data_IF_407769675386
#
_entry.id   IF_407769675386
#
_cell.length_a   1.000
_cell.length_b   1.000
_cell.length_c   1.000
_cell.angle_alpha   90.00
_cell.angle_beta   90.00
_cell.angle_gamma   90.00
#
_symmetry.space_group_name_H-M   'P 1'
#
loop_
_entity.id
_entity.type
_entity.pdbx_description
1 polymer ?
#
# COMPACT_ATOMS: atom_id res chain seq x y z
N UNK A 1 6.13 10.76 -13.74
CA UNK A 1 6.12 12.39 -14.17
C UNK A 1 5.03 13.36 -13.48
N UNK A 2 4.04 12.68 -14.27
CA UNK A 2 2.70 13.67 -14.22
C UNK A 2 2.13 13.24 -12.73
N UNK A 3 1.68 12.12 -12.39
CA UNK A 3 1.19 11.84 -10.72
C UNK A 3 2.36 12.91 -9.47
N UNK A 4 3.89 12.58 -9.91
CA UNK A 4 4.85 13.05 -8.92
C UNK A 4 4.52 14.84 -9.21
N UNK A 5 4.07 15.54 -10.87
CA UNK A 5 4.06 16.78 -10.51
C UNK A 5 3.31 17.33 -9.81
N UNK A 6 1.97 16.48 -9.94
CA UNK A 6 0.66 17.43 -8.70
C UNK A 6 0.32 17.10 -7.07
N UNK A 7 1.36 15.55 -6.70
CA UNK A 7 1.31 15.33 -5.27
C UNK A 7 2.44 16.25 -4.54
N UNK A 8 3.53 16.85 -5.59
CA UNK A 8 4.12 17.59 -4.50
C UNK A 8 4.26 18.59 -4.52
N UNK A 9 3.35 19.87 -5.31
CA UNK A 9 3.51 20.94 -5.05
C UNK A 9 2.49 21.73 -3.81
N UNK A 10 1.68 20.84 -3.65
CA UNK A 10 0.51 21.94 -2.51
C UNK A 10 0.28 20.82 -1.25
N UNK A 11 0.81 19.77 -0.70
CA UNK A 11 0.26 18.76 0.37
C UNK A 11 1.10 19.46 1.77
N UNK A 12 2.09 19.82 2.05
CA UNK A 12 3.24 20.15 3.06
C UNK A 12 2.37 19.50 4.25
N UNK A 13 2.45 18.30 4.48
CA UNK A 13 2.05 17.46 5.52
C UNK A 13 0.65 17.64 5.84
N UNK A 14 -0.36 18.25 5.02
CA UNK A 14 -1.35 18.04 5.64
C UNK A 14 -2.51 17.13 4.57
N UNK A 15 -3.14 16.39 6.02
CA UNK A 15 -4.01 14.94 5.33
C UNK A 15 -4.96 15.32 4.85
N UNK A 16 -5.78 16.65 5.04
CA UNK A 16 -7.20 17.15 4.73
C UNK A 16 -7.04 17.33 2.89
N UNK A 17 -5.83 17.64 2.31
CA UNK A 17 -5.52 18.09 1.02
C UNK A 17 -5.47 16.30 0.45
N UNK A 18 -4.79 15.74 1.21
CA UNK A 18 -4.14 14.18 0.38
C UNK A 18 -5.51 13.55 0.08
N UNK A 19 -6.50 13.48 1.52
CA UNK A 19 -7.80 12.84 1.22
C UNK A 19 -8.43 13.22 0.23
N UNK A 20 -8.85 14.98 -0.08
CA UNK A 20 -9.55 15.16 -0.81
C UNK A 20 -9.09 14.89 -2.45
N UNK A 21 -7.63 14.48 -2.38
CA UNK A 21 -7.18 14.25 -3.98
C UNK A 21 -7.23 12.64 -3.92
N UNK A 22 -7.33 12.04 -3.32
CA UNK A 22 -7.22 11.01 -2.96
C UNK A 22 -9.36 10.14 -3.57
N UNK A 23 -9.76 11.18 -2.85
CA UNK A 23 -11.00 11.29 -3.29
C UNK A 23 -11.28 11.29 -4.46
N UNK A 24 -10.81 12.58 -5.08
CA UNK A 24 -10.88 13.30 -6.24
C UNK A 24 -10.57 11.87 -7.33
N UNK A 25 -9.41 11.54 -7.10
CA UNK A 25 -9.19 10.18 -8.44
C UNK A 25 -10.01 8.69 -8.43
N UNK A 26 -10.58 8.81 -6.84
CA UNK A 26 -10.68 7.62 -6.34
C UNK A 26 -12.57 7.71 -7.07
N UNK A 27 -13.27 8.98 -7.49
CA UNK A 27 -14.48 9.31 -7.72
C UNK A 27 -14.28 9.11 -9.61
N UNK A 28 -12.84 9.72 -9.87
CA UNK A 28 -12.87 10.01 -11.23
C UNK A 28 -12.59 8.03 -11.73
N UNK A 29 -12.48 7.22 -11.12
CA UNK A 29 -12.27 6.06 -11.83
C UNK A 29 -12.82 5.03 -10.81
N UNK A 30 -14.49 5.64 -9.42
CA UNK A 30 -14.87 5.10 -9.29
C UNK A 30 -15.59 3.22 -9.47
N UNK A 31 -16.12 2.62 -11.07
CA UNK A 31 -16.25 2.01 -11.28
C UNK A 31 -15.10 0.23 -11.04
N UNK A 32 -13.91 1.04 -11.37
CA UNK A 32 -13.01 0.29 -11.34
C UNK A 32 -12.57 0.17 -10.01
N UNK A 33 -11.88 1.06 -9.24
CA UNK A 33 -11.99 1.13 -7.78
C UNK A 33 -12.73 0.11 -7.07
N UNK A 34 -14.19 0.20 -7.33
CA UNK A 34 -15.19 -0.59 -6.92
C UNK A 34 -14.80 -1.82 -6.86
N UNK A 35 -14.81 -2.43 -8.36
CA UNK A 35 -15.21 -3.28 -8.72
C UNK A 35 -13.16 -4.29 -8.26
N UNK A 36 -12.29 -3.99 -8.02
CA UNK A 36 -11.30 -4.09 -8.00
C UNK A 36 -11.15 -4.47 -6.19
N UNK A 37 -11.89 -3.52 -5.50
CA UNK A 37 -12.26 -4.29 -4.04
C UNK A 37 -13.03 -5.50 -3.97
N UNK A 38 -14.05 -5.04 -4.16
CA UNK A 38 -15.32 -6.70 -4.66
C UNK A 38 -14.61 -7.83 -5.14
N UNK A 39 -13.82 -7.82 -6.30
CA UNK A 39 -12.73 -8.86 -6.64
C UNK A 39 -12.23 -9.54 -5.19
N UNK A 40 -11.41 -8.55 -4.74
CA UNK A 40 -10.63 -8.54 -3.47
C UNK A 40 -11.14 -9.20 -2.22
N UNK A 41 -12.32 -8.84 -1.84
CA UNK A 41 -13.17 -9.51 -1.28
C UNK A 41 -13.65 -10.73 -1.13
N UNK A 42 -14.40 -10.75 -2.36
CA UNK A 42 -14.74 -12.20 -2.70
C UNK A 42 -13.94 -13.27 -2.94
N UNK A 43 -12.54 -12.84 -3.29
CA UNK A 43 -11.42 -14.11 -3.19
C UNK A 43 -11.12 -14.05 -1.85
N UNK A 44 -10.96 -13.25 -0.96
CA UNK A 44 -10.51 -13.40 0.35
C UNK A 44 -11.58 -14.11 1.53
N UNK A 45 -13.12 -14.65 0.81
CA UNK A 45 -13.60 -15.09 1.39
C UNK A 45 -13.50 -16.96 1.09
N UNK A 46 -13.17 -17.34 0.25
CA UNK A 46 -12.90 -18.70 -0.71
C UNK A 46 -11.57 -19.23 0.09
N UNK A 47 -12.09 -20.27 0.73
CA UNK A 47 -11.13 -21.29 1.53
C UNK A 47 -10.01 -21.47 0.40
N UNK A 48 -8.95 -21.64 1.69
CA UNK A 48 -7.51 -21.97 0.29
C UNK A 48 -7.13 -21.11 -0.18
N UNK A 49 -7.70 -19.99 -0.88
CA UNK A 49 -7.44 -18.78 -1.54
C UNK A 49 -6.67 -17.86 -0.65
N UNK A 50 -7.50 -17.83 0.51
CA UNK A 50 -6.88 -16.93 1.60
C UNK A 50 -5.14 -17.04 2.22
N UNK A 51 -5.01 -17.96 1.90
CA UNK A 51 -3.41 -18.65 2.10
C UNK A 51 -2.42 -17.52 1.00
N UNK A 52 -3.22 -17.34 0.13
CA UNK A 52 -2.22 -16.65 -1.21
C UNK A 52 -3.13 -14.87 -1.23
N UNK A 53 -3.96 -14.39 -0.17
CA UNK A 53 -4.77 -13.57 -0.07
C UNK A 53 -3.12 -11.92 0.07
N UNK A 54 -2.12 -12.17 0.16
CA UNK A 54 -1.11 -11.32 0.19
C UNK A 54 -0.90 -11.12 -1.04
N UNK A 55 -0.59 -12.10 -1.93
CA UNK A 55 -0.20 -11.86 -3.24
C UNK A 55 -1.08 -10.84 -4.08
N UNK A 56 -2.71 -11.66 -4.15
CA UNK A 56 -4.10 -10.43 -4.56
C UNK A 56 -3.82 -9.50 -3.83
N UNK A 57 -3.54 -9.04 -2.76
CA UNK A 57 -3.06 -7.46 -2.66
C UNK A 57 -2.38 -6.65 -2.84
N UNK A 58 -0.87 -7.79 -3.52
CA UNK A 58 -0.04 -7.10 -4.19
C UNK A 58 -0.38 -6.54 -5.22
N UNK A 59 -1.31 -7.79 -5.87
CA UNK A 59 -2.20 -7.08 -7.36
C UNK A 59 -3.38 -6.53 -7.28
N UNK A 60 -3.63 -6.13 -6.28
CA UNK A 60 -4.64 -5.05 -5.94
C UNK A 60 -3.98 -3.34 -5.59
N UNK A 61 -2.51 -3.73 -5.47
CA UNK A 61 -1.80 -2.38 -5.34
C UNK A 61 -1.00 -2.00 -6.42
N UNK A 62 -0.55 -3.18 -7.30
CA UNK A 62 -0.40 -2.65 -8.66
C UNK A 62 -1.54 -2.00 -9.64
N UNK A 63 -2.46 -2.63 -9.37
CA UNK A 63 -3.46 -1.99 -10.26
C UNK A 63 -3.65 -0.29 -9.68
N UNK A 64 -4.08 -0.27 -8.19
CA UNK A 64 -4.02 1.25 -7.91
C UNK A 64 -3.32 1.91 -8.54
N UNK A 65 -2.06 1.67 -8.58
CA UNK A 65 -0.77 2.43 -9.10
C UNK A 65 -0.85 2.50 -10.41
N UNK A 66 -1.37 1.86 -11.39
CA UNK A 66 -1.36 1.88 -13.32
C UNK A 66 -2.93 3.11 -13.14
N UNK A 67 -3.88 2.99 -12.33
CA UNK A 67 -5.15 3.87 -12.32
C UNK A 67 -4.13 5.51 -11.59
N UNK A 68 -3.57 5.31 -11.03
CA UNK A 68 -3.01 6.68 -10.46
C UNK A 68 -2.69 7.67 -11.53
N UNK A 69 -1.68 6.60 -12.62
CA UNK A 69 -0.60 7.30 -13.40
C UNK A 69 -2.03 7.39 -14.98
N UNK A 70 -3.19 6.90 -14.85
CA UNK A 70 -4.08 7.43 -15.75
C UNK A 70 -4.02 5.66 -17.12
N UNK A 71 -3.13 4.93 -16.14
CA UNK A 71 -3.34 3.58 -17.12
C UNK A 71 -4.38 2.58 -17.24
N UNK A 72 -4.87 2.26 -17.93
CA UNK A 72 -5.71 1.21 -18.64
C UNK A 72 -5.05 0.05 -17.56
N UNK A 73 -6.45 -0.81 -16.73
CA UNK A 73 -5.67 -1.66 -16.20
C UNK A 73 -6.61 -3.51 -17.09
N UNK A 74 -5.53 -4.12 -17.01
CA UNK A 74 -6.24 -5.42 -17.36
C UNK A 74 -6.20 -6.49 -16.14
N UNK A 75 -6.79 -7.75 -16.54
CA UNK A 75 -7.41 -8.90 -15.64
C UNK A 75 -5.84 -9.36 -14.60
N UNK A 76 -5.24 -9.40 -16.11
CA UNK A 76 -3.50 -10.15 -15.70
C UNK A 76 -2.99 -9.10 -14.72
N UNK A 77 -3.26 -7.45 -14.67
CA UNK A 77 -2.58 -6.71 -13.75
C UNK A 77 -2.81 -7.12 -12.24
N UNK A 78 -4.22 -7.50 -12.26
CA UNK A 78 -4.78 -7.99 -10.91
C UNK A 78 -3.83 -9.15 -10.56
N UNK A 79 -3.42 -9.89 -11.15
CA UNK A 79 -2.86 -11.26 -10.90
C UNK A 79 -1.12 -10.88 -11.15
N UNK A 80 -1.04 -9.79 -11.48
CA UNK A 80 0.50 -8.94 -11.28
C UNK A 80 1.50 -10.51 -10.51
N UNK A 81 1.83 -10.28 -9.24
CA UNK A 81 1.91 -11.63 -8.40
C UNK A 81 2.34 -12.93 -9.38
N UNK A 82 1.27 -13.51 -9.72
CA UNK A 82 1.47 -15.01 -11.09
C UNK A 82 1.75 -14.62 -12.02
N UNK A 83 2.48 -13.34 -12.92
CA UNK A 83 2.54 -13.86 -14.10
C UNK A 83 3.78 -14.15 -14.43
N UNK A 84 4.68 -14.26 -13.74
CA UNK A 84 5.97 -15.29 -13.77
C UNK A 84 6.64 -15.97 -12.19
N UNK A 85 7.14 -16.75 -12.53
CA UNK A 85 7.57 -17.84 -11.70
C UNK A 85 8.34 -17.61 -10.56
N UNK A 86 9.37 -16.80 -11.72
CA UNK A 86 10.66 -15.75 -10.87
C UNK A 86 10.17 -14.42 -9.89
N UNK A 87 8.75 -13.93 -10.33
CA UNK A 87 8.19 -12.89 -9.79
C UNK A 87 7.35 -13.13 -8.78
N UNK A 88 6.88 -14.16 -8.72
CA UNK A 88 6.34 -15.01 -7.47
C UNK A 88 6.82 -15.32 -6.13
N UNK A 89 8.13 -15.75 -6.80
CA UNK A 89 8.88 -16.14 -5.54
C UNK A 89 9.40 -15.04 -5.04
N UNK A 90 10.22 -14.08 -6.19
CA UNK A 90 10.43 -12.86 -5.17
C UNK A 90 10.14 -12.25 -4.63
N UNK A 91 8.37 -12.23 -4.52
CA UNK A 91 7.26 -11.80 -3.23
C UNK A 91 7.39 -12.39 -2.68
N UNK A 92 7.09 -13.93 -2.88
CA UNK A 92 6.86 -14.78 -1.56
C UNK A 92 8.39 -14.62 -0.70
N UNK A 93 9.86 -14.93 -1.02
CA UNK A 93 10.46 -14.24 -0.32
C UNK A 93 10.40 -13.18 0.36
N UNK A 94 10.43 -11.87 -0.47
CA UNK A 94 10.06 -10.40 0.53
C UNK A 94 9.07 -10.58 1.12
N UNK A 95 7.98 -11.19 1.37
CA UNK A 95 6.71 -11.27 2.09
C UNK A 95 6.96 -12.31 3.51
N UNK A 96 7.64 -13.76 2.82
CA UNK A 96 8.53 -14.58 4.22
C UNK A 96 9.75 -13.80 5.21
N UNK A 97 10.39 -13.04 4.62
CA UNK A 97 11.00 -12.09 5.35
C UNK A 97 10.76 -10.83 6.34
N UNK A 98 9.83 -10.52 5.42
CA UNK A 98 8.87 -9.28 6.45
C UNK A 98 8.13 -9.90 7.49
N UNK A 99 7.62 -10.98 7.36
CA UNK A 99 6.76 -11.42 8.57
C UNK A 99 7.56 -12.08 9.55
N UNK A 100 8.14 -12.47 8.70
CA UNK A 100 9.74 -13.20 9.80
C UNK A 100 10.42 -12.20 10.69
N UNK A 101 10.86 -11.03 9.89
CA UNK A 101 11.12 -9.66 10.80
C UNK A 101 10.14 -9.20 11.70
N UNK A 102 8.72 -9.36 11.47
CA UNK A 102 7.71 -9.04 12.01
C UNK A 102 7.56 -9.34 13.09
N UNK A 103 7.42 -10.86 12.96
CA UNK A 103 7.39 -11.79 14.40
C UNK A 103 8.44 -11.78 15.54
N UNK A 104 9.59 -11.90 14.87
CA UNK A 104 10.71 -11.86 15.59
C UNK A 104 10.33 -10.14 16.30
N UNK A 105 10.60 -9.12 16.03
CA UNK A 105 10.21 -7.77 16.53
C UNK A 105 9.14 -8.39 17.46
N UNK A 106 7.88 -8.61 17.37
CA UNK A 106 6.83 -8.76 17.99
C UNK A 106 7.61 -9.81 19.39
N UNK A 107 8.19 -10.95 19.20
CA UNK A 107 8.48 -11.76 19.97
C UNK A 107 9.59 -11.45 21.19
N UNK A 108 10.06 -10.74 20.73
CA UNK A 108 11.29 -10.18 21.40
C UNK A 108 10.98 -9.13 22.29
N UNK A 109 9.59 -8.11 21.96
CA UNK A 109 8.92 -7.11 22.66
C UNK A 109 7.57 -6.66 21.58
N UNK A 110 6.63 -5.84 22.39
CA UNK A 110 5.82 -4.96 21.59
C UNK A 110 6.41 -3.54 20.89
N UNK A 111 7.35 -3.11 21.43
CA UNK A 111 7.98 -2.08 20.55
C UNK A 111 8.61 -2.39 19.52
N UNK A 112 9.68 -3.38 19.85
CA UNK A 112 10.42 -3.37 18.51
C UNK A 112 9.46 -3.93 17.15
N UNK A 113 8.38 -4.67 17.67
CA UNK A 113 7.40 -5.44 16.38
C UNK A 113 6.53 -4.10 15.80
N UNK A 114 5.77 -2.87 16.42
CA UNK A 114 5.26 -2.12 15.87
C UNK A 114 6.60 -1.36 15.31
N UNK A 115 7.44 -1.17 16.06
CA UNK A 115 9.21 -0.39 14.69
C UNK A 115 8.98 -0.98 13.42
N UNK A 116 9.25 -2.25 13.70
CA UNK A 116 9.38 -2.71 12.00
C UNK A 116 8.41 -2.97 11.28
N UNK A 117 6.88 -3.42 11.93
CA UNK A 117 5.76 -2.92 11.41
C UNK A 117 5.65 -1.62 10.34
N UNK A 118 6.38 -0.32 11.18
CA UNK A 118 5.91 0.63 10.63
C UNK A 118 7.07 0.97 9.80
N UNK A 119 8.05 0.88 10.09
CA UNK A 119 9.51 0.80 9.30
C UNK A 119 9.45 -0.24 7.55
N UNK A 120 8.64 -1.44 7.71
CA UNK A 120 8.47 -2.18 6.68
C UNK A 120 6.74 -2.12 5.79
N UNK A 121 5.96 -1.02 6.41
CA UNK A 121 4.96 -0.59 5.78
C UNK A 121 4.89 -0.33 3.98
N UNK A 122 6.34 0.47 3.67
CA UNK A 122 6.38 0.39 2.14
C UNK A 122 6.74 -0.35 1.09
N UNK A 123 7.20 -2.03 2.03
CA UNK A 123 7.77 -2.88 1.17
C UNK A 123 6.54 -3.23 0.19
N UNK A 124 5.41 -3.30 0.09
CA UNK A 124 4.42 -3.61 -0.97
C UNK A 124 4.60 -2.32 -2.50
N UNK A 125 4.93 -1.36 -1.64
CA UNK A 125 4.74 0.05 -2.80
C UNK A 125 5.87 -0.27 -3.63
N UNK A 126 7.32 -0.25 -2.85
CA UNK A 126 8.67 -0.45 -3.43
C UNK A 126 8.37 -1.43 -4.38
N UNK A 127 7.96 -2.58 -3.93
CA UNK A 127 7.70 -3.72 -4.65
C UNK A 127 7.50 -3.32 -6.43
N UNK A 128 6.11 -2.19 -6.15
CA UNK A 128 5.34 -2.60 -7.35
C UNK A 128 5.84 -1.54 -7.94
N UNK A 129 6.50 -0.29 -7.23
CA UNK A 129 6.82 0.97 -8.01
C UNK A 129 8.26 1.03 -8.35
N UNK A 130 9.45 0.35 -7.41
CA UNK A 130 10.34 0.07 -7.88
C UNK A 130 11.20 -0.63 -8.97
N UNK A 131 9.96 -1.90 -8.61
CA UNK A 131 10.21 -3.61 -8.96
C UNK A 131 11.79 -3.59 -8.46
N UNK A 132 12.14 -3.95 -6.90
CA UNK A 132 12.62 -4.21 -5.85
C UNK A 132 12.28 -5.15 -5.21
N UNK A 133 12.72 -6.48 -5.00
CA UNK A 133 12.07 -7.74 -4.42
C UNK A 133 13.19 -8.11 -3.34
N UNK A 134 12.37 -9.54 -2.72
CA UNK A 134 13.57 -9.62 -1.46
C UNK A 134 13.57 -9.14 -0.43
N UNK A 135 14.63 -8.74 -0.04
CA UNK A 135 15.65 -7.97 0.95
C UNK A 135 15.52 -6.42 0.12
N UNK A 136 16.06 -6.36 -0.77
CA UNK A 136 16.06 -5.05 -1.13
C UNK A 136 15.14 -4.02 -1.17
N UNK A 137 13.97 -4.77 -1.35
CA UNK A 137 12.75 -3.88 -1.38
C UNK A 137 12.06 -3.39 0.54
N UNK A 138 12.81 -4.71 1.22
CA UNK A 138 12.60 -4.45 2.54
C UNK A 138 14.29 -3.02 2.89
N UNK A 139 15.30 -3.61 2.86
CA UNK A 139 15.80 -1.94 2.67
C UNK A 139 15.40 -0.68 2.49
N UNK A 140 15.49 -0.76 1.32
CA UNK A 140 13.95 0.64 0.65
C UNK A 140 13.20 1.11 1.57
N UNK A 141 12.25 0.20 2.27
CA UNK A 141 11.14 0.54 3.08
C UNK A 141 11.75 1.29 4.36
N UNK A 142 12.55 0.61 4.70
CA UNK A 142 13.43 1.16 6.43
C UNK A 142 14.37 2.22 5.98
N UNK A 143 14.71 2.44 4.58
CA UNK A 143 15.81 3.65 4.32
C UNK A 143 14.42 5.01 4.06
N UNK A 144 13.26 5.03 3.77
CA UNK A 144 12.40 5.82 3.44
C UNK A 144 12.00 6.43 4.90
N UNK A 145 11.26 5.41 5.86
CA UNK A 145 10.99 5.79 6.94
C UNK A 145 11.85 6.36 8.04
N UNK A 146 13.50 5.87 7.37
CA UNK A 146 14.36 6.04 8.34
C UNK A 146 14.61 8.23 8.29
N UNK A 147 14.56 8.57 10.16
CA UNK A 147 14.49 9.70 10.22
C UNK A 147 12.88 10.23 10.50
N UNK A 148 12.15 9.51 9.86
CA UNK A 148 10.65 10.09 9.85
C UNK A 148 9.84 8.96 10.44
N UNK A 149 10.02 8.59 11.22
CA UNK A 149 9.08 7.15 11.95
C UNK A 149 7.93 7.55 12.37
N UNK A 150 8.37 8.47 13.70
CA UNK A 150 6.85 9.05 14.25
C UNK A 150 5.77 9.73 13.39
N UNK A 151 6.57 10.21 12.26
CA UNK A 151 5.82 10.93 11.06
C UNK A 151 4.35 9.89 10.26
N UNK A 152 4.89 8.60 10.56
CA UNK A 152 4.73 7.57 9.58
C UNK A 152 3.65 6.87 10.46
N UNK A 153 4.22 6.70 11.58
CA UNK A 153 3.45 5.96 12.95
C UNK A 153 1.91 7.03 12.61
N UNK A 154 2.01 8.20 13.18
CA UNK A 154 0.94 9.35 13.00
C UNK A 154 -0.16 9.09 11.90
N UNK A 155 0.56 8.86 10.44
CA UNK A 155 -0.08 8.67 9.34
C UNK A 155 -1.05 7.20 9.51
N UNK A 156 -0.10 6.02 9.95
CA UNK A 156 -0.94 4.98 10.25
C UNK A 156 -1.76 4.61 11.06
N UNK A 157 -2.22 5.82 12.12
CA UNK A 157 -3.16 6.17 13.08
C UNK A 157 -4.23 7.01 12.44
N UNK A 158 -4.16 7.27 11.80
CA UNK A 158 -4.97 8.77 10.66
C UNK A 158 -5.79 7.07 9.89
N UNK A 159 -4.82 6.32 9.52
CA UNK A 159 -5.85 5.50 7.88
C UNK A 159 -6.43 4.50 8.80
N UNK A 160 -5.81 4.06 10.22
CA UNK A 160 -6.47 3.25 11.12
C UNK A 160 -7.99 3.90 11.29
N UNK A 161 -8.31 5.27 11.57
CA UNK A 161 -9.41 6.02 11.91
C UNK A 161 -10.25 6.37 10.85
N UNK A 162 -9.55 5.48 9.77
CA UNK A 162 -10.52 6.18 8.10
C UNK A 162 -10.86 4.96 8.40
N UNK A 163 -10.02 3.71 8.29
CA UNK A 163 -10.77 2.10 7.66
C UNK A 163 -12.24 1.88 9.30
N UNK A 164 -12.09 2.56 10.26
CA UNK A 164 -12.70 2.07 11.44
C UNK A 164 -13.98 2.76 10.91
N UNK A 165 -14.02 3.83 10.75
CA UNK A 165 -15.27 4.65 10.00
C UNK A 165 -15.47 3.89 9.33
N UNK A 166 -14.78 3.36 8.05
CA UNK A 166 -15.46 2.48 7.27
C UNK A 166 -16.22 1.43 7.61
N UNK A 167 -15.69 0.61 7.99
CA UNK A 167 -15.88 -0.34 9.06
C UNK A 167 -17.83 -0.14 9.63
N UNK A 168 -17.69 0.83 10.62
CA UNK A 168 -19.09 1.39 11.00
C UNK A 168 -20.11 2.14 10.02
N UNK A 169 -19.47 2.47 8.91
CA UNK A 169 -20.08 1.86 7.42
C UNK A 169 -21.02 0.64 7.04
N UNK A 170 -21.59 -0.25 8.26
CA UNK A 170 -21.82 -1.80 7.73
C UNK A 170 -21.15 -2.19 6.21
N UNK A 171 -19.79 -2.04 6.74
CA UNK A 171 -18.88 -2.93 5.91
C UNK A 171 -18.63 -2.10 4.31
N UNK A 172 -20.19 -1.89 3.79
CA UNK A 172 -20.18 -0.79 2.60
C UNK A 172 -18.72 0.12 2.21
N UNK A 173 -18.80 0.55 3.37
CA UNK A 173 -17.83 1.61 3.92
C UNK A 173 -16.23 0.83 3.34
N UNK A 174 -16.09 -0.18 3.78
CA UNK A 174 -14.93 -0.73 3.59
C UNK A 174 -14.15 -0.84 2.01
N UNK A 175 -15.01 -0.80 1.26
CA UNK A 175 -15.35 -1.31 -0.09
C UNK A 175 -14.58 0.11 -0.90
N UNK A 176 -15.22 1.03 0.32
CA UNK A 176 -14.24 2.52 -0.50
C UNK A 176 -13.21 3.35 0.33
N UNK A 177 -12.80 2.79 1.72
CA UNK A 177 -11.75 3.15 2.18
C UNK A 177 -10.59 2.40 2.02
N UNK A 178 -11.21 0.99 1.31
CA UNK A 178 -9.77 0.20 0.94
C UNK A 178 -8.93 0.76 0.07
N UNK A 179 -9.47 0.71 -0.87
CA UNK A 179 -8.58 1.62 -2.22
C UNK A 179 -8.29 3.28 -2.37
N UNK A 180 -9.25 3.83 -1.03
CA UNK A 180 -8.69 5.28 -0.48
C UNK A 180 -7.58 5.21 0.20
N UNK A 181 -7.15 4.10 0.89
CA UNK A 181 -6.01 3.93 2.15
C UNK A 181 -4.83 3.54 1.27
N UNK A 182 -5.42 2.67 0.06
CA UNK A 182 -3.94 2.61 -0.87
C UNK A 182 -3.29 3.71 -1.47
N UNK A 183 -4.42 4.47 -2.08
CA UNK A 183 -4.37 5.72 -3.16
C UNK A 183 -3.65 6.52 -1.72
N UNK A 184 -4.12 7.19 -0.59
CA UNK A 184 -2.96 7.46 0.37
C UNK A 184 -1.59 7.20 0.71
N UNK A 185 -1.64 5.81 0.61
CA UNK A 185 -0.12 5.37 0.74
C UNK A 185 0.62 5.55 -0.26
N UNK A 186 0.57 5.22 -1.35
CA UNK A 186 1.04 6.12 -2.80
C UNK A 186 1.57 7.47 -2.42
N UNK A 187 0.55 8.10 -1.77
CA UNK A 187 0.77 9.31 -1.71
C UNK A 187 1.77 9.54 -1.21
N UNK A 188 1.62 9.34 0.04
CA UNK A 188 2.57 9.55 1.51
C UNK A 188 4.04 8.98 1.04
N UNK A 189 3.97 7.67 0.34
CA UNK A 189 5.23 6.95 0.22
C UNK A 189 6.05 8.30 -1.19
N UNK A 190 5.19 8.90 -1.81
CA UNK A 190 5.73 9.61 -2.92
C UNK A 190 6.45 10.77 -1.83
N UNK A 191 5.37 11.44 -1.23
CA UNK A 191 6.20 12.67 -0.28
C UNK A 191 7.23 12.35 0.31
N UNK A 192 7.50 11.33 0.83
CA UNK A 192 8.58 11.13 1.92
C UNK A 192 10.11 10.73 1.13
N UNK A 193 9.42 10.10 -0.56
CA UNK A 193 10.96 9.54 -1.30
C UNK A 193 11.45 11.07 -1.67
N UNK A 194 10.22 12.15 -1.96
CA UNK A 194 10.89 13.18 -2.58
C UNK A 194 11.79 13.90 -1.21
N UNK A 195 11.24 14.43 -0.14
CA UNK A 195 11.68 14.87 0.92
C UNK A 195 12.74 14.52 1.30
N UNK A 196 13.61 13.13 0.94
CA UNK A 196 14.45 12.33 0.99
C UNK A 196 15.82 12.99 0.10
N UNK A 197 15.18 13.40 -1.34
CA UNK A 197 16.05 13.40 -2.39
C UNK A 197 16.50 15.20 -1.96
N UNK A 198 15.37 15.98 -1.52
CA UNK A 198 16.29 17.33 -1.29
C UNK A 198 16.63 17.81 -0.01
N UNK A 199 17.05 16.82 0.56
CA UNK A 199 17.91 16.15 1.96
C UNK A 199 19.35 16.16 1.81
#
# INVERSE_FOLDING_TARGET
>A
MEIQSKSIQDYNGDYSKMLAYAWDLLKKNLPLYIGLSLISMILNFIPYISIFSIFINIGFFNCCYKLMKNETIDFNDFFFSFQSFSRFLNILVAVVLMTIAIIIGYALLIIPGIYLSIALLFTTIVMVTEKKVGIDALKRSMEIVDGKWWNVFMFCGFLFLLNIAGLLCLLVGLIVTIPLTIILLFEYYFFLTKAKLEA
#
